data_IF_357844355911
#
_entry.id   IF_357844355911
#
_cell.length_a   1.000
_cell.length_b   1.000
_cell.length_c   1.000
_cell.angle_alpha   90.00
_cell.angle_beta   90.00
_cell.angle_gamma   90.00
#
_symmetry.space_group_name_H-M   'P 1'
#
loop_
_entity.id
_entity.type
_entity.pdbx_description
1 polymer ?
#
# COMPACT_ATOMS: atom_id res chain seq x y z
N UNK A 1 -24.55 -15.74 1.92
CA UNK A 1 -23.80 -14.15 2.19
C UNK A 1 -23.12 -13.42 1.39
N UNK A 2 -22.71 -12.35 1.20
CA UNK A 2 -21.78 -11.71 0.16
C UNK A 2 -20.32 -12.25 0.21
N UNK A 3 -19.72 -13.02 -0.52
CA UNK A 3 -18.30 -13.74 -0.64
C UNK A 3 -17.47 -12.63 -0.63
N UNK A 4 -16.69 -12.46 -0.05
CA UNK A 4 -15.36 -11.18 -0.36
C UNK A 4 -13.75 -11.63 -0.85
N UNK A 5 -13.26 -11.51 -2.03
CA UNK A 5 -12.59 -11.73 -2.64
C UNK A 5 -11.14 -10.83 -2.32
N UNK A 6 -10.46 -11.21 -2.28
CA UNK A 6 -9.37 -10.53 -1.79
C UNK A 6 -8.10 -10.38 -2.57
N UNK A 7 -7.70 -10.40 -3.40
CA UNK A 7 -5.69 -10.34 -4.04
C UNK A 7 -4.82 -9.85 -3.22
N UNK A 8 -3.88 -10.39 -2.43
CA UNK A 8 -2.73 -9.72 -1.95
C UNK A 8 -1.53 -9.97 -2.96
N UNK A 9 -0.67 -8.85 -3.54
CA UNK A 9 0.54 -8.68 -4.45
C UNK A 9 1.52 -8.50 -3.37
N UNK A 10 2.33 -9.29 -3.13
CA UNK A 10 3.72 -9.31 -2.53
C UNK A 10 4.94 -9.42 -3.35
N UNK A 11 5.93 -8.23 -3.73
CA UNK A 11 7.12 -8.76 -3.72
C UNK A 11 7.98 -8.57 -3.02
N UNK A 12 8.77 -9.86 -2.98
CA UNK A 12 9.88 -10.42 -2.19
C UNK A 12 11.12 -9.66 -2.44
N UNK A 13 12.30 -9.17 -1.73
CA UNK A 13 13.28 -9.43 -1.76
C UNK A 13 14.12 -9.55 -0.74
N UNK A 14 14.94 -11.17 -1.39
CA UNK A 14 15.48 -11.72 -0.19
C UNK A 14 14.16 -12.46 0.59
N UNK A 15 14.52 -12.28 1.68
CA UNK A 15 12.92 -12.74 2.87
C UNK A 15 12.43 -11.27 3.34
N UNK A 16 12.30 -10.50 2.94
CA UNK A 16 11.48 -9.11 3.06
C UNK A 16 10.66 -8.62 1.94
N UNK A 17 9.53 -8.60 2.36
CA UNK A 17 8.19 -8.40 1.67
C UNK A 17 8.70 -6.67 1.07
N UNK A 18 9.43 -6.41 0.04
CA UNK A 18 9.96 -4.77 -0.36
C UNK A 18 8.64 -4.19 -1.20
N UNK A 19 7.80 -4.71 -1.63
CA UNK A 19 6.05 -4.24 -2.19
C UNK A 19 4.91 -5.12 -1.50
N UNK A 20 3.99 -4.31 -0.81
CA UNK A 20 3.35 -5.27 -0.66
C UNK A 20 2.03 -4.37 0.02
N UNK A 21 0.56 -4.70 0.03
CA UNK A 21 -0.90 -4.27 0.32
C UNK A 21 -0.56 -3.43 1.68
N UNK A 22 0.15 -3.38 2.63
CA UNK A 22 0.37 -2.40 3.45
C UNK A 22 1.27 -1.36 3.16
N UNK A 23 2.21 -1.32 2.64
CA UNK A 23 2.45 -0.30 2.04
C UNK A 23 2.73 0.38 1.13
N UNK A 24 2.14 0.12 -0.13
CA UNK A 24 0.63 0.43 -0.87
C UNK A 24 -0.48 1.48 0.10
N UNK A 25 -1.05 0.65 0.90
CA UNK A 25 -1.96 1.70 1.79
C UNK A 25 -1.24 2.79 2.43
N UNK A 26 -0.37 2.40 3.19
CA UNK A 26 0.28 3.41 3.73
C UNK A 26 0.83 4.80 2.82
N UNK A 27 1.28 4.43 1.72
CA UNK A 27 1.73 5.22 0.39
C UNK A 27 -0.05 6.70 -0.07
N UNK A 28 -1.16 5.40 -0.08
CA UNK A 28 -2.15 6.17 -0.65
C UNK A 28 -2.67 7.13 0.99
N UNK A 29 -2.91 6.35 2.05
CA UNK A 29 -3.26 7.35 3.22
C UNK A 29 -2.14 8.41 3.21
N UNK A 30 -0.85 8.42 3.11
CA UNK A 30 -0.10 9.68 3.10
C UNK A 30 -0.53 10.47 2.09
N UNK A 31 -0.91 10.18 0.74
CA UNK A 31 -1.40 11.17 -0.15
C UNK A 31 -2.94 11.58 0.33
N UNK A 32 -3.34 11.38 0.91
CA UNK A 32 -4.68 11.66 1.62
C UNK A 32 -4.33 12.73 2.92
N UNK A 33 -3.59 12.37 3.53
CA UNK A 33 -3.46 12.87 5.16
C UNK A 33 -2.47 13.98 5.21
N UNK A 34 -1.27 13.63 4.07
CA UNK A 34 -0.38 14.72 3.94
C UNK A 34 0.94 14.94 4.92
N UNK A 35 0.79 13.98 5.72
CA UNK A 35 1.55 13.71 6.74
C UNK A 35 1.65 12.09 7.34
N UNK A 36 3.00 11.84 7.41
CA UNK A 36 2.88 10.06 8.16
C UNK A 36 1.92 9.73 9.23
N UNK A 37 1.93 10.62 10.28
CA UNK A 37 1.15 10.49 11.69
C UNK A 37 -0.22 10.74 10.86
N UNK A 38 -0.66 11.27 10.36
CA UNK A 38 -1.99 11.21 9.72
C UNK A 38 -2.34 9.84 9.20
N UNK A 39 -1.77 9.32 8.09
CA UNK A 39 -1.82 8.17 7.33
C UNK A 39 -1.33 7.20 8.77
N UNK A 40 -0.79 7.12 9.34
CA UNK A 40 -0.98 5.55 10.58
C UNK A 40 -2.02 6.06 11.26
N UNK A 41 -2.72 7.42 11.98
CA UNK A 41 -4.27 7.50 12.22
C UNK A 41 -5.29 6.94 11.51
N UNK A 42 -5.40 7.26 10.23
CA UNK A 42 -5.80 6.49 9.10
C UNK A 42 -6.12 4.73 9.13
N UNK A 43 -4.89 4.31 9.05
CA UNK A 43 -4.63 3.03 8.81
C UNK A 43 -4.83 2.35 10.11
N UNK A 44 -4.94 2.89 11.40
CA UNK A 44 -5.00 1.84 12.82
C UNK A 44 -3.90 1.67 13.11
N UNK A 45 -2.86 2.36 13.23
CA UNK A 45 -1.23 1.56 13.29
C UNK A 45 -0.74 2.90 13.86
N UNK A 46 0.33 2.54 15.22
CA UNK A 46 1.53 3.19 15.36
C UNK A 46 2.00 4.69 14.32
N UNK A 47 2.64 5.28 14.82
CA UNK A 47 3.38 6.24 14.03
C UNK A 47 4.77 5.48 13.62
N UNK A 48 5.84 4.78 14.43
CA UNK A 48 6.49 3.74 14.76
C UNK A 48 6.60 2.83 13.88
N UNK A 49 5.15 2.06 13.28
CA UNK A 49 4.99 1.03 12.62
C UNK A 49 4.39 1.88 10.92
N UNK A 50 4.19 3.07 11.23
CA UNK A 50 4.13 3.84 9.62
C UNK A 50 5.68 3.87 9.09
N UNK A 51 6.20 4.76 10.76
CA UNK A 51 7.58 4.76 9.99
C UNK A 51 8.87 3.63 9.22
N UNK A 52 8.77 2.46 10.48
CA UNK A 52 9.33 1.19 9.77
C UNK A 52 8.80 0.41 8.62
N UNK A 53 7.82 0.61 7.85
CA UNK A 53 6.90 0.49 6.73
C UNK A 53 7.53 1.34 5.37
N UNK A 54 7.60 2.61 5.67
CA UNK A 54 8.02 3.66 4.84
C UNK A 54 9.66 3.10 4.71
N UNK A 55 10.33 3.30 5.46
CA UNK A 55 12.02 2.80 5.47
C UNK A 55 12.01 1.76 4.32
N UNK A 56 11.23 0.73 5.52
CA UNK A 56 12.02 -0.70 4.33
C UNK A 56 10.95 -0.61 2.81
N UNK A 57 10.12 0.36 2.53
CA UNK A 57 10.11 0.14 1.23
C UNK A 57 11.14 1.34 0.56
N UNK A 58 11.15 2.64 1.62
CA UNK A 58 12.39 3.08 0.65
C UNK A 58 13.92 2.82 0.15
N UNK A 59 14.55 1.73 1.32
CA UNK A 59 15.63 1.25 1.12
C UNK A 59 15.17 0.22 -0.10
N UNK A 60 14.26 -0.50 -0.31
CA UNK A 60 14.06 -1.48 -1.52
C UNK A 60 13.94 -0.84 -2.62
N UNK A 61 13.58 0.65 -3.45
CA UNK A 61 13.40 1.13 -4.19
C UNK A 61 14.58 2.06 -4.45
N UNK A 62 15.53 2.32 -5.76
CA UNK A 62 15.69 2.98 -5.78
C UNK A 62 16.16 5.06 -6.28
N UNK A 63 15.15 5.26 -5.33
CA UNK A 63 14.20 6.46 -5.17
C UNK A 63 13.14 6.46 -3.97
N UNK A 64 13.64 7.79 -3.07
CA UNK A 64 11.64 7.47 -1.99
C UNK A 64 10.75 7.65 -2.68
N UNK A 65 9.93 6.60 -1.97
CA UNK A 65 8.60 6.60 -2.76
C UNK A 65 7.53 8.29 -2.01
N UNK A 66 8.54 8.57 -0.88
CA UNK A 66 7.60 9.80 -0.18
C UNK A 66 8.82 11.21 0.22
N UNK A 67 8.68 12.46 -0.24
CA UNK A 67 9.48 13.35 0.49
C UNK A 67 9.05 13.53 1.62
N UNK A 68 10.14 14.44 2.82
CA UNK A 68 9.19 14.84 4.15
C UNK A 68 9.55 16.12 3.72
N UNK A 69 9.25 17.58 4.70
CA UNK A 69 8.79 18.90 4.45
C UNK A 69 9.33 19.08 6.13
N UNK A 70 10.47 18.76 6.36
CA UNK A 70 11.06 19.40 7.65
C UNK A 70 10.54 21.09 8.33
N UNK A 71 9.99 21.22 9.67
CA UNK A 71 10.26 22.54 9.99
C UNK A 71 8.92 23.19 9.77
N UNK A 72 7.62 23.15 9.88
CA UNK A 72 6.16 24.02 10.05
C UNK A 72 5.74 24.13 12.02
N UNK A 73 5.45 24.99 11.64
CA UNK A 73 4.38 25.46 13.26
C UNK A 73 3.63 24.06 13.52
N UNK A 74 3.04 23.83 12.74
CA UNK A 74 2.00 22.34 12.59
C UNK A 74 2.31 20.94 12.59
N UNK A 75 3.50 20.60 12.38
CA UNK A 75 4.64 19.61 12.30
C UNK A 75 4.80 19.30 11.28
N UNK A 76 5.83 18.50 10.92
CA UNK A 76 6.44 18.25 9.27
C UNK A 76 5.59 17.44 8.38
N UNK A 77 5.52 17.75 7.33
CA UNK A 77 4.42 17.49 6.05
C UNK A 77 5.18 16.36 5.57
N UNK A 78 4.27 15.34 4.60
CA UNK A 78 4.76 13.92 3.89
C UNK A 78 3.89 14.08 2.59
N UNK A 79 4.55 14.10 1.44
CA UNK A 79 4.53 14.13 0.25
C UNK A 79 4.34 12.76 -0.71
N UNK A 80 3.73 12.17 -1.67
CA UNK A 80 4.17 11.26 -2.34
C UNK A 80 5.05 11.59 -3.47
N UNK A 81 6.47 10.96 -3.95
CA UNK A 81 7.24 11.77 -5.07
C UNK A 81 6.17 10.86 -6.38
N UNK A 82 6.77 11.13 -7.58
CA UNK A 82 6.87 10.62 -8.71
C UNK A 82 6.46 9.03 -9.01
N UNK A 83 8.05 8.48 -8.26
CA UNK A 83 8.03 6.98 -7.45
C UNK A 83 7.16 6.29 -7.15
N UNK A 84 6.52 7.17 -5.63
CA UNK A 84 5.42 6.46 -4.76
C UNK A 84 4.30 6.80 -5.86
N UNK A 85 3.66 7.53 -6.74
CA UNK A 85 2.67 7.88 -7.34
C UNK A 85 2.49 6.31 -8.57
N UNK A 86 3.74 6.28 -8.95
CA UNK A 86 3.86 5.27 -10.17
C UNK A 86 3.64 3.88 -9.11
N UNK A 87 4.26 3.84 -8.40
CA UNK A 87 4.15 2.00 -7.59
C UNK A 87 3.04 1.88 -7.33
N UNK A 88 1.75 2.74 -6.67
CA UNK A 88 0.89 2.71 -6.28
C UNK A 88 0.02 2.06 -7.71
N UNK A 89 0.22 3.37 -8.76
CA UNK A 89 -0.42 2.95 -9.89
C UNK A 89 -0.24 1.70 -10.86
N UNK A 90 0.94 1.24 -10.73
CA UNK A 90 1.36 -0.20 -11.17
C UNK A 90 0.54 -1.45 -10.14
N UNK A 91 0.53 -1.35 -8.65
CA UNK A 91 0.34 -2.38 -7.84
C UNK A 91 -1.27 -2.52 -8.06
N UNK A 92 -1.93 -1.19 -8.22
CA UNK A 92 -3.06 -1.33 -8.40
C UNK A 92 -3.95 -1.78 -9.79
N UNK A 93 -2.83 -1.62 -10.81
CA UNK A 93 -3.27 -1.95 -12.19
C UNK A 93 -3.06 -3.64 -12.13
N UNK A 94 -2.02 -4.19 -11.29
CA UNK A 94 -2.01 -5.23 -11.53
C UNK A 94 -2.80 -5.95 -10.65
N UNK A 95 -3.43 -5.48 -9.72
CA UNK A 95 -4.78 -6.40 -8.91
C UNK A 95 -6.07 -6.16 -9.62
N UNK A 96 -6.09 -4.96 -10.59
CA UNK A 96 -7.49 -5.57 -11.55
C UNK A 96 -7.31 -6.30 -12.72
N UNK A 97 -5.83 -6.37 -13.11
CA UNK A 97 -5.87 -7.02 -14.27
C UNK A 97 -5.89 -8.94 -13.82
N UNK A 98 -5.40 -8.84 -12.51
CA UNK A 98 -4.99 -10.28 -11.89
C UNK A 98 -6.98 -11.09 -11.66
N UNK A 99 -7.52 -10.39 -11.09
CA UNK A 99 -8.77 -9.87 -10.58
C UNK A 99 -9.52 -10.45 -11.90
N UNK A 100 -9.64 -9.66 -13.09
CA UNK A 100 -10.25 -9.56 -14.53
C UNK A 100 -9.77 -11.36 -14.97
N UNK A 101 -8.88 -11.23 -15.08
CA UNK A 101 -8.02 -12.73 -15.84
C UNK A 101 -8.58 -13.88 -14.68
N UNK A 102 -8.54 -13.73 -13.63
CA UNK A 102 -9.00 -14.97 -13.25
C UNK A 102 -10.55 -14.71 -12.66
N UNK A 103 -11.39 -14.65 -13.02
CA UNK A 103 -12.50 -13.86 -12.57
C UNK A 103 -13.41 -15.29 -12.96
N UNK A 104 -13.44 -16.49 -13.97
CA UNK A 104 -14.34 -17.58 -13.89
C UNK A 104 -13.58 -18.32 -12.79
N UNK A 105 -12.67 -18.90 -12.68
CA UNK A 105 -11.84 -19.48 -11.28
C UNK A 105 -12.37 -18.91 -9.65
N UNK A 106 -12.67 -17.23 -9.74
CA UNK A 106 -13.08 -16.79 -8.58
C UNK A 106 -14.48 -17.63 -8.45
N UNK A 107 -15.77 -16.90 -9.76
CA UNK A 107 -16.98 -17.15 -9.92
C UNK A 107 -17.05 -18.75 -9.43
N UNK A 108 -16.50 -19.86 -9.80
CA UNK A 108 -16.50 -21.41 -9.28
C UNK A 108 -16.10 -21.45 -7.71
N UNK A 109 -14.62 -20.93 -7.10
CA UNK A 109 -15.07 -21.04 -6.12
C UNK A 109 -15.66 -20.35 -5.24
N UNK A 110 -16.45 -19.35 -5.76
CA UNK A 110 -17.50 -18.70 -4.14
C UNK A 110 -18.55 -19.31 -4.85
N UNK A 111 -19.15 -20.45 -5.58
CA UNK A 111 -20.19 -21.02 -5.58
C UNK A 111 -19.73 -22.30 -4.52
N UNK A 112 -18.76 -22.86 -3.81
CA UNK A 112 -18.67 -23.83 -3.69
C UNK A 112 -18.79 -23.16 -2.03
N UNK A 113 -19.13 -22.19 -2.07
CA UNK A 113 -18.74 -21.40 -0.60
C UNK A 113 -20.26 -22.20 0.09
N UNK A 114 -20.43 -22.48 1.21
CA UNK A 114 -21.83 -22.76 2.30
C UNK A 114 -22.73 -21.33 2.28
N UNK A 115 -24.14 -21.31 2.28
CA UNK A 115 -25.20 -20.25 2.32
C UNK A 115 -24.52 -19.27 3.17
#
# INVERSE_FOLDING_TARGET
>A
MQSKVRFRLRVYREDTVAIGPGKVALLEAIALAGSISGAARQLDMSYRRAWLLLEELNHALHAPAVTTVTGGARGGGAVLTAVGERLIGHYRAIERTAREAAAADIAALTDMLAP
#
